data_IF_590399822806
#
_entry.id   IF_590399822806
#
_cell.length_a   1.000
_cell.length_b   1.000
_cell.length_c   1.000
_cell.angle_alpha   90.00
_cell.angle_beta   90.00
_cell.angle_gamma   90.00
#
_symmetry.space_group_name_H-M   'P 1'
#
loop_
_entity.id
_entity.type
_entity.pdbx_description
1 polymer ?
#
# COMPACT_ATOMS: atom_id res chain seq x y z
N UNK A 1 -48.02 -36.07 -31.88
CA UNK A 1 -49.75 -36.07 -31.32
C UNK A 1 -48.16 -35.25 -30.02
N UNK A 2 -48.60 -34.02 -29.62
CA UNK A 2 -47.48 -33.41 -28.79
C UNK A 2 -47.44 -33.65 -27.28
N UNK A 3 -46.62 -33.80 -26.46
CA UNK A 3 -46.68 -32.64 -25.28
C UNK A 3 -45.11 -32.18 -25.45
N UNK A 4 -45.16 -30.71 -26.11
CA UNK A 4 -43.95 -30.03 -24.93
C UNK A 4 -44.39 -29.77 -23.91
N UNK A 5 -42.90 -29.93 -23.03
CA UNK A 5 -43.26 -29.00 -21.62
C UNK A 5 -41.52 -27.89 -21.54
N UNK A 6 -42.13 -27.08 -21.43
CA UNK A 6 -41.06 -25.77 -20.85
C UNK A 6 -40.37 -26.08 -19.39
N UNK A 7 -39.34 -25.79 -19.45
CA UNK A 7 -38.52 -25.24 -18.18
C UNK A 7 -37.89 -26.38 -17.15
N UNK A 8 -37.87 -27.51 -17.70
CA UNK A 8 -37.73 -28.32 -16.26
C UNK A 8 -35.92 -28.06 -15.95
N UNK A 9 -35.60 -27.29 -14.81
CA UNK A 9 -34.19 -27.78 -13.65
C UNK A 9 -34.27 -29.45 -13.49
N UNK A 10 -32.73 -29.78 -13.53
CA UNK A 10 -32.45 -31.16 -13.32
C UNK A 10 -32.85 -30.83 -11.50
N UNK A 11 -33.85 -32.37 -11.47
CA UNK A 11 -34.21 -32.24 -10.02
C UNK A 11 -33.37 -33.40 -9.66
N UNK A 12 -33.56 -33.45 -7.90
CA UNK A 12 -32.37 -34.51 -6.95
C UNK A 12 -33.28 -35.89 -7.53
N UNK A 13 -34.10 -36.24 -8.21
CA UNK A 13 -35.11 -37.39 -8.70
C UNK A 13 -34.10 -38.13 -9.83
N UNK A 14 -33.59 -37.12 -10.97
CA UNK A 14 -32.65 -37.29 -11.87
C UNK A 14 -31.37 -37.81 -11.75
N UNK A 15 -30.64 -36.92 -10.36
CA UNK A 15 -29.21 -37.46 -9.89
C UNK A 15 -29.62 -38.72 -9.76
N UNK A 16 -30.24 -38.73 -8.77
CA UNK A 16 -30.48 -40.04 -8.05
C UNK A 16 -30.23 -41.05 -8.77
N UNK A 17 -31.24 -40.94 -10.11
CA UNK A 17 -31.02 -42.08 -10.75
C UNK A 17 -30.21 -42.44 -11.91
N UNK A 18 -29.77 -41.30 -11.91
CA UNK A 18 -28.23 -41.33 -12.91
C UNK A 18 -26.94 -41.79 -11.78
N UNK A 19 -26.76 -41.44 -10.64
CA UNK A 19 -26.18 -42.00 -10.16
C UNK A 19 -26.38 -43.14 -9.08
N UNK A 20 -27.60 -44.27 -9.79
CA UNK A 20 -27.85 -45.62 -8.62
C UNK A 20 -27.76 -45.16 -7.15
N UNK A 21 -28.33 -44.04 -6.50
CA UNK A 21 -28.40 -44.07 -5.64
C UNK A 21 -29.89 -43.40 -4.89
N UNK A 22 -30.50 -43.36 -3.66
CA UNK A 22 -31.85 -43.08 -3.27
C UNK A 22 -31.40 -41.57 -3.06
N UNK A 23 -32.83 -40.96 -3.41
CA UNK A 23 -32.79 -39.61 -3.48
C UNK A 23 -32.53 -38.81 -2.12
N UNK A 24 -32.88 -39.79 -1.30
CA UNK A 24 -32.70 -39.35 0.42
C UNK A 24 -31.39 -39.58 0.82
N UNK A 25 -30.25 -40.69 -0.17
CA UNK A 25 -28.70 -40.59 -0.52
C UNK A 25 -28.19 -38.88 -1.56
N UNK A 26 -28.90 -38.57 -2.45
CA UNK A 26 -28.45 -37.60 -2.84
C UNK A 26 -29.01 -36.25 -1.95
N UNK A 27 -29.65 -36.33 -0.88
CA UNK A 27 -30.15 -34.85 -0.15
C UNK A 27 -28.69 -35.28 0.39
N UNK A 28 -28.18 -36.53 1.38
CA UNK A 28 -27.89 -36.34 2.56
C UNK A 28 -26.23 -36.03 1.58
N UNK A 29 -25.75 -36.64 0.93
CA UNK A 29 -24.71 -35.77 0.07
C UNK A 29 -24.84 -34.32 -0.53
N UNK A 30 -25.65 -33.88 -1.05
CA UNK A 30 -25.83 -32.36 -0.97
C UNK A 30 -25.90 -31.20 0.88
N UNK A 31 -26.00 -32.16 1.66
CA UNK A 31 -26.67 -31.60 3.14
C UNK A 31 -24.92 -32.02 3.91
N UNK A 32 -24.36 -32.84 3.58
CA UNK A 32 -22.66 -32.79 3.77
C UNK A 32 -23.17 -33.46 4.97
N UNK A 33 -24.15 -34.55 5.53
CA UNK A 33 -24.43 -35.92 6.43
C UNK A 33 -23.30 -37.07 6.39
N UNK A 34 -23.05 -37.06 7.15
CA UNK A 34 -21.82 -37.85 8.14
C UNK A 34 -22.46 -39.39 7.50
N UNK A 35 -21.88 -41.00 7.40
CA UNK A 35 -22.16 -42.11 7.19
C UNK A 35 -22.62 -42.22 5.70
N UNK A 36 -21.89 -41.54 4.69
CA UNK A 36 -21.97 -41.62 3.26
C UNK A 36 -20.65 -42.58 3.06
N UNK A 37 -20.46 -43.24 2.11
CA UNK A 37 -18.53 -43.69 1.90
C UNK A 37 -18.01 -42.68 0.80
N UNK A 38 -17.15 -42.59 0.87
CA UNK A 38 -16.69 -41.41 -0.41
C UNK A 38 -16.42 -41.70 -1.12
N UNK A 39 -16.43 -43.21 -2.02
CA UNK A 39 -17.07 -43.79 -3.25
C UNK A 39 -18.21 -43.12 -3.63
N UNK A 40 -19.41 -43.16 -3.07
CA UNK A 40 -20.95 -42.65 -3.05
C UNK A 40 -20.97 -41.53 -3.13
N UNK A 41 -20.25 -40.45 -2.15
CA UNK A 41 -20.53 -39.17 -2.29
C UNK A 41 -19.76 -38.37 -3.44
N UNK A 42 -18.46 -38.73 -3.98
CA UNK A 42 -17.87 -38.93 -5.57
C UNK A 42 -18.81 -39.16 -7.00
N UNK A 43 -19.06 -39.74 -6.92
CA UNK A 43 -20.48 -40.76 -7.97
C UNK A 43 -21.49 -39.59 -7.84
N UNK A 44 -21.99 -39.10 -7.23
CA UNK A 44 -23.44 -38.36 -6.50
C UNK A 44 -22.76 -36.84 -7.16
N UNK A 45 -21.67 -36.31 -6.64
CA UNK A 45 -21.42 -35.21 -7.02
C UNK A 45 -21.08 -35.02 -8.57
N UNK A 46 -20.22 -36.30 -9.58
CA UNK A 46 -19.81 -35.96 -10.53
C UNK A 46 -21.09 -36.44 -11.19
N UNK A 47 -21.99 -36.77 -10.46
CA UNK A 47 -23.25 -37.09 -11.51
C UNK A 47 -24.18 -35.62 -11.89
N UNK A 48 -24.27 -34.59 -10.16
CA UNK A 48 -24.42 -33.36 -10.10
C UNK A 48 -24.01 -32.44 -11.44
N UNK A 49 -22.78 -32.27 -11.34
CA UNK A 49 -21.75 -31.82 -12.45
C UNK A 49 -22.15 -32.12 -13.79
N UNK A 50 -22.43 -33.49 -14.07
CA UNK A 50 -22.69 -33.89 -15.80
C UNK A 50 -24.43 -33.53 -15.80
N UNK A 51 -25.44 -33.55 -14.88
CA UNK A 51 -26.65 -33.31 -14.99
C UNK A 51 -26.72 -31.62 -15.61
N UNK A 52 -25.70 -30.88 -15.08
CA UNK A 52 -25.80 -29.43 -14.64
C UNK A 52 -26.89 -28.95 -13.49
N UNK A 53 -27.27 -29.83 -12.47
CA UNK A 53 -27.88 -29.59 -11.31
C UNK A 53 -27.91 -28.38 -10.76
N UNK A 54 -28.24 -27.24 -11.00
CA UNK A 54 -27.97 -26.14 -10.06
C UNK A 54 -29.18 -26.03 -8.69
N UNK A 55 -28.58 -26.44 -7.76
CA UNK A 55 -29.04 -25.76 -6.48
C UNK A 55 -29.53 -24.54 -6.36
N UNK A 56 -30.98 -24.26 -5.99
CA UNK A 56 -31.96 -23.24 -5.78
C UNK A 56 -32.33 -23.45 -3.93
N UNK A 57 -30.72 -23.42 -3.41
CA UNK A 57 -30.78 -23.45 -1.89
C UNK A 57 -29.74 -22.61 -1.03
N UNK A 58 -30.30 -21.74 -0.86
CA UNK A 58 -29.21 -20.89 0.44
C UNK A 58 -27.99 -21.99 1.34
N UNK A 59 -27.21 -21.75 1.95
CA UNK A 59 -27.15 -22.48 3.12
C UNK A 59 -26.51 -24.15 3.03
N UNK A 60 -25.42 -24.49 2.04
CA UNK A 60 -24.78 -25.78 2.11
C UNK A 60 -23.34 -24.99 2.21
N UNK A 61 -23.17 -24.92 2.86
CA UNK A 61 -21.26 -24.83 3.42
C UNK A 61 -20.23 -25.80 2.50
N UNK A 62 -20.05 -25.57 1.64
CA UNK A 62 -18.79 -26.57 1.23
C UNK A 62 -17.78 -26.04 1.84
N UNK A 63 -17.37 -27.47 3.18
CA UNK A 63 -16.31 -27.63 3.03
C UNK A 63 -15.08 -27.21 2.44
N UNK A 64 -14.67 -26.83 1.50
CA UNK A 64 -13.71 -26.68 0.32
C UNK A 64 -13.53 -24.99 0.62
N UNK A 65 -12.26 -25.38 1.34
CA UNK A 65 -11.62 -23.75 1.57
C UNK A 65 -12.65 -22.64 2.53
N UNK A 66 -12.36 -22.78 3.67
CA UNK A 66 -12.39 -21.33 4.24
C UNK A 66 -11.06 -20.78 3.73
N UNK A 67 -10.78 -20.05 2.75
CA UNK A 67 -10.10 -19.22 2.14
C UNK A 67 -9.57 -18.18 3.13
N UNK A 68 -8.88 -17.95 3.74
CA UNK A 68 -8.40 -16.81 4.31
C UNK A 68 -8.47 -15.59 4.15
N UNK A 69 -9.80 -14.54 4.53
CA UNK A 69 -10.11 -13.36 3.74
C UNK A 69 -9.51 -12.78 4.44
N UNK A 70 -8.10 -11.97 4.01
CA UNK A 70 -7.71 -10.45 4.41
C UNK A 70 -7.85 -9.09 3.88
N UNK A 71 -8.61 -8.38 4.58
CA UNK A 71 -8.85 -6.91 4.42
C UNK A 71 -7.85 -5.79 4.05
N UNK A 72 -7.52 -5.10 2.39
CA UNK A 72 -6.72 -4.35 2.95
C UNK A 72 -7.58 -2.87 2.86
N UNK A 73 -7.13 -2.65 3.70
CA UNK A 73 -8.21 -1.38 4.32
C UNK A 73 -7.57 0.14 3.88
N UNK A 74 -7.43 0.53 2.89
CA UNK A 74 -6.85 2.01 2.68
C UNK A 74 -7.34 3.30 3.30
N UNK A 75 -6.55 3.87 4.38
CA UNK A 75 -6.61 5.21 5.10
C UNK A 75 -6.05 6.66 4.52
N UNK A 76 -6.94 7.18 3.27
CA UNK A 76 -6.63 8.19 2.80
C UNK A 76 -6.24 9.40 3.23
N UNK A 77 -5.16 10.38 3.27
CA UNK A 77 -5.57 11.86 3.24
C UNK A 77 -6.93 12.34 2.55
N UNK A 78 -7.53 14.14 3.07
CA UNK A 78 -8.78 14.36 3.06
C UNK A 78 -8.73 14.72 1.56
N UNK A 79 -7.28 15.26 1.32
CA UNK A 79 -7.28 15.19 -0.77
C UNK A 79 -7.53 14.07 -1.15
N UNK A 80 -7.05 13.21 -1.02
CA UNK A 80 -6.86 11.73 -1.52
C UNK A 80 -8.14 10.86 -1.85
N UNK A 81 -9.33 11.66 -2.90
CA UNK A 81 -10.44 11.53 -3.49
C UNK A 81 -10.53 9.52 -4.02
N UNK A 82 -9.20 9.48 -4.73
CA UNK A 82 -8.97 7.88 -5.37
C UNK A 82 -7.46 7.67 -4.98
N UNK A 83 -7.35 7.47 -3.74
CA UNK A 83 -5.99 6.83 -3.49
C UNK A 83 -5.58 5.54 -4.56
N UNK A 84 -6.43 5.00 -5.01
CA UNK A 84 -5.91 3.71 -5.95
C UNK A 84 -5.44 4.25 -7.08
N UNK A 85 -6.01 5.73 -7.60
CA UNK A 85 -5.58 6.17 -8.83
C UNK A 85 -3.70 6.25 -8.39
N UNK A 86 -3.45 6.57 -7.63
CA UNK A 86 -2.15 6.87 -7.01
C UNK A 86 -1.21 5.63 -7.31
N UNK A 87 -0.44 5.45 -7.92
CA UNK A 87 0.51 4.48 -8.63
C UNK A 87 1.24 4.08 -7.09
N UNK A 88 2.10 4.45 -6.34
CA UNK A 88 2.65 3.87 -5.07
C UNK A 88 1.55 2.78 -4.57
N UNK A 89 -0.12 3.34 -4.09
CA UNK A 89 -0.99 2.77 -3.25
C UNK A 89 -1.19 1.30 -4.05
N UNK A 90 -1.43 1.70 -5.64
CA UNK A 90 -2.12 0.48 -6.43
C UNK A 90 -0.56 -0.71 -6.49
N UNK A 91 0.35 -0.16 -6.60
CA UNK A 91 1.90 -1.11 -6.66
C UNK A 91 1.62 -1.98 -5.54
N UNK A 92 1.11 -0.98 -3.67
CA UNK A 92 1.79 -2.02 -2.87
C UNK A 92 0.49 -2.85 -2.64
N UNK A 93 -0.73 -2.54 -3.32
CA UNK A 93 -2.03 -3.54 -3.38
C UNK A 93 -1.67 -4.39 -4.01
N UNK A 94 -0.92 -4.83 -5.00
CA UNK A 94 -0.56 -5.73 -6.16
C UNK A 94 0.50 -6.52 -5.65
N UNK A 95 1.52 -6.23 -4.60
CA UNK A 95 2.32 -7.29 -4.28
C UNK A 95 1.53 -7.62 -2.78
N UNK A 96 0.42 -6.93 -2.18
CA UNK A 96 -0.10 -7.77 -1.46
C UNK A 96 -1.23 -8.91 -1.85
N UNK A 97 -1.58 -8.53 -2.93
CA UNK A 97 -2.97 -9.42 -3.77
C UNK A 97 -2.00 -10.61 -4.19
N UNK A 98 -0.43 -10.64 -5.17
CA UNK A 98 0.00 -11.65 -5.62
C UNK A 98 0.44 -12.36 -4.65
N UNK A 99 0.89 -11.86 -3.37
CA UNK A 99 1.49 -12.55 -2.15
C UNK A 99 0.27 -13.51 -2.08
N UNK A 100 -1.12 -12.69 -1.46
CA UNK A 100 -1.43 -13.75 -0.56
C UNK A 100 -2.28 -14.74 -1.83
N UNK A 101 -2.91 -14.58 -2.80
CA UNK A 101 -2.96 -15.43 -3.78
C UNK A 101 -2.32 -16.85 -4.14
N UNK A 102 -1.10 -16.72 -3.69
CA UNK A 102 0.08 -17.94 -3.73
C UNK A 102 -0.68 -18.52 -2.64
N UNK A 103 -0.83 -18.11 -1.82
CA UNK A 103 -1.52 -19.31 -1.01
C UNK A 103 -2.86 -19.34 -1.09
N UNK A 104 -3.65 -19.54 -2.08
CA UNK A 104 -5.01 -19.20 -1.83
C UNK A 104 -5.85 -18.42 -0.96
N UNK A 105 -5.18 -17.23 -0.60
CA UNK A 105 -6.24 -16.23 0.60
C UNK A 105 -6.83 -15.03 -0.12
N UNK A 106 -8.01 -14.67 -0.29
CA UNK A 106 -8.40 -13.81 -0.57
C UNK A 106 -8.71 -12.33 -0.07
N UNK A 107 -8.15 -11.71 -1.23
CA UNK A 107 -7.99 -9.96 -0.77
C UNK A 107 -9.57 -9.14 -0.59
N UNK A 108 -9.77 -8.80 0.34
CA UNK A 108 -11.31 -7.64 0.04
C UNK A 108 -10.22 -6.00 -0.29
N UNK A 109 -10.72 -5.19 -0.70
CA UNK A 109 -10.31 -4.44 -0.68
C UNK A 109 -11.45 -3.20 -0.09
N UNK A 110 -11.18 -2.36 0.24
CA UNK A 110 -12.12 -1.26 1.41
C UNK A 110 -11.50 -0.32 1.10
N UNK A 111 -11.82 1.19 1.16
CA UNK A 111 -11.30 2.13 1.45
C UNK A 111 -11.80 2.99 2.03
N UNK A 112 -11.68 3.84 3.31
CA UNK A 112 -12.48 4.77 4.24
C UNK A 112 -12.21 5.86 4.05
N UNK A 113 -12.84 6.82 4.49
CA UNK A 113 -13.11 8.25 4.62
C UNK A 113 -11.29 8.60 5.59
N UNK A 114 -11.23 10.07 4.93
CA UNK A 114 -10.12 10.16 5.56
C UNK A 114 -10.40 10.65 7.38
N UNK A 115 -9.20 9.89 7.74
CA UNK A 115 -9.17 9.59 9.31
C UNK A 115 -10.48 9.13 10.31
N UNK A 116 -11.30 8.15 9.17
CA UNK A 116 -12.14 7.60 10.37
C UNK A 116 -11.50 6.54 10.86
N UNK A 117 -12.70 6.93 12.27
CA UNK A 117 -12.34 6.04 13.60
C UNK A 117 -13.12 4.91 13.90
N UNK A 118 -13.42 4.00 12.78
CA UNK A 118 -13.64 2.54 12.75
C UNK A 118 -13.42 2.41 11.32
N UNK A 119 -13.83 0.65 11.17
CA UNK A 119 -14.62 0.08 9.98
C UNK A 119 -16.00 0.52 10.18
N UNK A 120 -16.71 0.21 8.90
CA UNK A 120 -18.24 0.35 9.10
C UNK A 120 -18.30 -0.99 8.58
N UNK A 121 -19.37 -1.34 9.78
CA UNK A 121 -19.84 -2.77 10.38
C UNK A 121 -18.79 -3.64 10.46
N UNK A 122 -19.58 -5.05 10.92
CA UNK A 122 -18.63 -5.97 11.64
C UNK A 122 -17.66 -6.20 10.49
N UNK A 123 -16.29 -6.66 10.93
CA UNK A 123 -15.39 -7.14 9.85
C UNK A 123 -15.41 -8.78 9.76
N UNK A 124 -15.83 -9.42 8.79
CA UNK A 124 -15.40 -10.45 8.61
C UNK A 124 -14.11 -11.20 8.03
N UNK A 125 -13.28 -10.21 8.03
CA UNK A 125 -12.17 -10.95 7.68
C UNK A 125 -11.13 -10.99 9.18
N UNK A 126 -10.07 -12.49 8.64
CA UNK A 126 -9.59 -12.97 9.91
C UNK A 126 -8.60 -11.86 9.66
N UNK A 127 -7.90 -11.14 8.85
CA UNK A 127 -6.58 -9.93 9.14
C UNK A 127 -6.93 -8.82 8.79
N UNK A 128 -6.76 -7.74 9.00
CA UNK A 128 -6.63 -6.14 8.14
C UNK A 128 -5.24 -5.77 8.19
N UNK A 129 -5.11 -5.51 7.00
CA UNK A 129 -3.45 -4.40 6.48
C UNK A 129 -4.12 -3.21 6.25
N UNK A 130 -3.99 -1.88 7.29
CA UNK A 130 -4.42 -0.72 6.94
C UNK A 130 -2.76 0.24 6.32
N UNK A 131 -3.54 0.52 5.13
CA UNK A 131 -2.34 1.23 4.18
C UNK A 131 -2.81 3.02 4.47
N UNK A 132 -1.78 3.35 4.20
CA UNK A 132 -1.63 5.12 4.37
C UNK A 132 -1.54 5.14 5.28
N UNK A 133 -2.47 5.99 6.08
CA UNK A 133 -2.61 7.21 7.21
C UNK A 133 -4.24 6.58 8.17
N UNK A 134 -3.69 5.44 9.01
CA UNK A 134 -5.01 5.38 10.04
C UNK A 134 -4.69 5.51 10.94
N UNK A 135 -5.67 6.37 11.38
CA UNK A 135 -6.06 7.41 13.14
C UNK A 135 -5.50 5.94 14.07
N UNK A 136 -5.35 7.11 14.97
CA UNK A 136 -5.20 6.37 16.55
C UNK A 136 -6.38 6.15 16.91
N UNK A 137 -7.90 6.24 16.55
CA UNK A 137 -8.92 6.15 17.13
C UNK A 137 -9.27 4.78 16.72
N UNK A 138 -9.23 4.81 14.91
CA UNK A 138 -9.57 3.24 14.11
C UNK A 138 -8.42 1.95 14.53
N UNK A 139 -7.24 2.54 15.20
CA UNK A 139 -6.28 1.57 15.10
C UNK A 139 -6.74 0.92 16.82
N UNK A 140 -7.05 1.56 17.66
CA UNK A 140 -7.41 1.29 19.12
C UNK A 140 -9.03 1.15 18.74
N UNK A 141 -10.00 0.92 17.82
CA UNK A 141 -11.22 0.24 17.87
C UNK A 141 -10.79 -1.25 17.15
N UNK A 142 -9.52 -1.47 16.44
CA UNK A 142 -9.47 -2.81 16.18
C UNK A 142 -8.78 -3.56 17.25
N UNK A 143 -7.85 -3.01 18.02
CA UNK A 143 -7.23 -3.50 19.28
C UNK A 143 -8.61 -3.81 20.21
N UNK A 144 -9.41 -3.12 20.21
CA UNK A 144 -10.69 -3.26 21.61
C UNK A 144 -11.64 -4.47 21.02
N UNK A 145 -11.49 -4.49 19.33
CA UNK A 145 -12.26 -5.99 19.13
C UNK A 145 -11.62 -6.95 18.79
N UNK A 146 -10.17 -6.74 19.60
CA UNK A 146 -9.39 -8.37 19.47
C UNK A 146 -9.12 -8.45 17.43
N UNK A 147 -9.20 -7.95 16.36
CA UNK A 147 -9.36 -7.84 15.10
C UNK A 147 -7.25 -8.13 14.81
N UNK A 148 -6.88 -8.92 14.44
CA UNK A 148 -5.63 -9.29 13.93
C UNK A 148 -5.24 -8.09 12.86
N UNK A 149 -4.59 -7.16 12.95
CA UNK A 149 -4.16 -6.36 11.82
C UNK A 149 -2.75 -5.80 11.82
N UNK A 150 -2.61 -5.36 10.70
CA UNK A 150 -1.08 -4.53 10.76
C UNK A 150 -1.13 -3.02 10.36
N UNK A 151 0.39 -2.31 10.01
CA UNK A 151 0.27 -1.28 9.42
C UNK A 151 1.23 -0.83 7.98
N UNK A 152 0.64 -0.66 6.64
CA UNK A 152 2.15 -0.71 6.10
C UNK A 152 1.88 0.64 5.55
N UNK A 153 2.52 1.55 6.32
CA UNK A 153 2.90 2.90 5.99
C UNK A 153 4.16 3.33 6.44
N UNK A 154 4.42 4.22 5.25
CA UNK A 154 5.97 5.45 5.80
C UNK A 154 6.08 5.83 6.49
N UNK A 155 4.74 6.32 7.16
CA UNK A 155 4.31 8.18 7.78
C UNK A 155 3.85 7.59 9.29
N UNK A 156 3.61 6.65 9.80
CA UNK A 156 3.27 6.06 10.90
C UNK A 156 4.04 5.28 11.87
N UNK A 157 4.94 5.95 12.72
CA UNK A 157 5.17 5.27 14.04
C UNK A 157 4.53 4.54 14.90
N UNK A 158 4.67 3.41 15.18
CA UNK A 158 4.04 2.55 16.61
C UNK A 158 4.89 2.12 17.19
N UNK A 159 4.94 1.69 18.64
CA UNK A 159 6.03 0.47 19.49
C UNK A 159 5.24 -0.64 19.54
N UNK A 160 3.87 -0.73 19.47
CA UNK A 160 2.73 -1.67 19.86
C UNK A 160 2.23 -2.21 18.96
N UNK A 161 2.47 -2.02 17.97
CA UNK A 161 1.49 -2.75 16.42
C UNK A 161 3.13 -3.42 15.09
N UNK A 162 2.31 -4.34 14.54
CA UNK A 162 3.26 -4.53 13.35
C UNK A 162 3.06 -3.91 12.37
N UNK A 163 4.32 -3.67 11.87
CA UNK A 163 4.92 -2.88 10.94
C UNK A 163 5.65 -2.86 9.86
N UNK A 164 4.76 -2.53 8.53
CA UNK A 164 6.03 -2.67 7.52
C UNK A 164 5.91 -1.32 7.09
N UNK A 165 7.34 -0.77 6.92
CA UNK A 165 7.33 0.43 6.97
C UNK A 165 8.94 0.81 6.19
N UNK A 166 9.08 2.25 5.81
CA UNK A 166 10.73 2.86 5.30
C UNK A 166 10.93 3.52 6.98
N UNK A 167 12.54 3.61 6.51
CA UNK A 167 13.13 4.52 7.33
C UNK A 167 13.29 5.47 6.43
N UNK A 168 12.59 6.59 6.78
CA UNK A 168 12.84 7.88 6.05
C UNK A 168 13.65 8.85 6.69
N UNK A 169 13.89 8.60 7.97
CA UNK A 169 14.65 9.34 8.49
C UNK A 169 16.16 9.22 8.30
N UNK A 170 16.63 7.29 8.23
CA UNK A 170 18.07 7.28 7.70
C UNK A 170 18.07 7.61 6.46
N UNK A 171 17.73 7.65 5.36
CA UNK A 171 16.91 8.26 3.79
C UNK A 171 17.54 9.60 3.57
N UNK A 172 17.02 10.33 4.57
CA UNK A 172 17.33 11.35 4.56
C UNK A 172 18.46 11.81 5.41
N UNK A 173 18.97 10.97 6.16
CA UNK A 173 20.45 11.21 6.88
C UNK A 173 21.44 11.43 5.78
N UNK A 174 20.90 9.68 4.86
CA UNK A 174 22.20 9.70 4.08
C UNK A 174 22.11 10.50 2.96
N UNK A 175 20.72 11.42 2.61
CA UNK A 175 20.87 12.40 1.22
C UNK A 175 21.80 13.43 1.62
N UNK A 176 21.37 13.63 3.02
CA UNK A 176 22.22 15.22 3.25
C UNK A 176 23.35 15.08 3.24
N UNK A 177 24.03 13.65 3.66
CA UNK A 177 25.74 13.21 3.53
C UNK A 177 25.87 13.53 2.45
N UNK A 178 25.41 12.61 1.37
CA UNK A 178 25.56 12.86 -0.14
C UNK A 178 25.65 14.42 -0.50
N UNK A 179 24.91 14.81 0.09
CA UNK A 179 24.70 16.81 -0.35
C UNK A 179 26.33 17.29 0.08
N UNK A 180 26.31 17.18 1.62
CA UNK A 180 27.31 17.94 1.86
C UNK A 180 29.04 16.98 1.33
N UNK A 181 28.90 15.96 1.11
CA UNK A 181 30.16 15.81 0.52
C UNK A 181 30.07 16.47 -0.81
N UNK A 182 29.09 16.85 -2.21
CA UNK A 182 29.59 17.78 -2.95
C UNK A 182 29.42 19.32 -3.03
N UNK A 183 29.99 19.39 -1.53
CA UNK A 183 30.03 20.79 -1.08
C UNK A 183 28.82 22.06 -0.67
N UNK A 184 27.77 21.29 -0.91
CA UNK A 184 25.84 21.96 -0.48
C UNK A 184 26.23 22.36 0.81
N UNK A 185 25.69 23.55 1.15
CA UNK A 185 25.96 23.76 2.92
C UNK A 185 24.51 24.39 2.88
N UNK A 186 23.68 25.20 1.91
CA UNK A 186 22.52 26.11 2.32
C UNK A 186 21.42 24.82 1.68
N UNK A 187 20.49 24.16 2.45
CA UNK A 187 19.28 23.31 2.17
C UNK A 187 18.30 23.58 2.29
N UNK A 188 17.35 24.34 1.16
CA UNK A 188 16.17 24.43 1.63
C UNK A 188 15.40 23.21 1.66
N UNK A 189 13.66 23.46 1.94
CA UNK A 189 12.92 22.63 2.13
C UNK A 189 11.54 22.78 1.90
N UNK A 190 10.48 21.62 1.00
CA UNK A 190 9.02 21.90 0.92
C UNK A 190 8.29 21.13 1.37
N UNK A 191 8.38 20.60 2.73
CA UNK A 191 7.65 19.98 3.00
C UNK A 191 6.03 20.09 3.34
N UNK A 192 5.60 18.52 2.99
CA UNK A 192 3.86 18.25 3.50
C UNK A 192 3.71 17.81 4.99
N UNK A 193 2.93 17.97 5.52
CA UNK A 193 2.59 17.52 7.21
C UNK A 193 3.44 16.43 7.59
N UNK A 194 3.22 15.50 6.76
CA UNK A 194 3.51 13.86 7.07
C UNK A 194 5.15 13.49 6.73
N UNK A 195 6.02 14.75 6.14
CA UNK A 195 7.12 14.93 5.62
C UNK A 195 8.60 14.89 6.80
N UNK A 196 7.72 15.19 7.87
CA UNK A 196 8.46 15.82 9.23
C UNK A 196 9.95 14.78 9.66
N UNK A 197 9.62 13.65 9.53
CA UNK A 197 10.98 12.39 9.71
C UNK A 197 11.68 12.73 8.61
N UNK A 198 11.63 12.99 7.43
CA UNK A 198 12.36 13.32 6.34
C UNK A 198 13.00 14.42 6.34
N UNK A 199 12.51 15.13 6.95
CA UNK A 199 13.06 16.84 7.21
C UNK A 199 14.33 16.87 8.54
N UNK A 200 13.70 15.82 9.75
CA UNK A 200 14.36 15.72 10.94
C UNK A 200 15.63 15.01 10.69
N UNK A 201 16.04 13.86 9.77
CA UNK A 201 16.91 13.43 8.94
C UNK A 201 17.99 14.55 8.47
N UNK A 202 17.13 15.19 7.69
CA UNK A 202 18.58 16.08 7.50
C UNK A 202 18.57 17.47 8.30
N UNK A 203 17.72 17.81 9.15
CA UNK A 203 18.74 18.61 10.69
C UNK A 203 19.03 18.17 11.00
N UNK A 204 18.96 16.70 11.31
CA UNK A 204 20.33 16.56 12.84
C UNK A 204 21.60 16.49 11.33
N UNK A 205 21.56 15.90 10.24
CA UNK A 205 23.02 15.67 10.29
C UNK A 205 23.54 16.74 9.39
N UNK A 206 22.75 17.91 9.14
CA UNK A 206 22.98 19.67 9.15
C UNK A 206 23.44 20.06 10.28
N UNK A 207 22.82 20.00 11.67
CA UNK A 207 23.41 20.08 12.77
C UNK A 207 24.98 19.66 13.38
N UNK A 208 24.85 18.28 13.28
CA UNK A 208 26.42 17.06 13.23
C UNK A 208 27.75 18.21 12.69
N UNK A 209 26.78 18.79 11.42
CA UNK A 209 28.10 19.48 10.65
C UNK A 209 28.12 21.19 10.85
N UNK A 210 27.24 21.28 12.07
CA UNK A 210 27.02 23.18 12.08
C UNK A 210 26.74 23.82 11.08
N UNK A 211 25.75 23.06 10.51
CA UNK A 211 24.89 24.01 9.34
C UNK A 211 23.30 24.18 10.35
N UNK A 212 22.69 25.28 9.95
CA UNK A 212 21.41 25.67 11.04
C UNK A 212 21.02 25.59 9.47
N UNK A 213 19.26 25.23 9.66
CA UNK A 213 18.16 25.19 8.41
C UNK A 213 18.25 26.88 9.03
N UNK A 214 17.69 27.67 7.58
CA UNK A 214 17.24 29.14 8.44
C UNK A 214 16.04 29.23 7.74
N UNK A 215 14.94 29.70 8.83
CA UNK A 215 13.58 29.96 9.04
C UNK A 215 12.78 30.38 7.55
N UNK A 216 14.05 31.14 6.80
CA UNK A 216 13.41 31.43 5.63
C UNK A 216 13.45 30.28 4.40
N UNK A 217 14.49 29.59 4.68
CA UNK A 217 14.63 28.37 4.21
C UNK A 217 13.63 27.02 4.45
N UNK A 218 12.68 27.00 5.45
CA UNK A 218 11.97 25.71 5.90
C UNK A 218 10.34 26.53 5.36
N UNK A 219 10.01 25.89 4.45
CA UNK A 219 8.64 25.89 4.26
C UNK A 219 7.37 24.77 4.27
N UNK A 220 6.60 24.54 5.71
CA UNK A 220 5.49 23.42 5.56
C UNK A 220 4.38 24.09 4.48
N UNK A 221 3.96 23.04 3.45
CA UNK A 221 2.67 23.04 3.10
C UNK A 221 1.80 22.33 3.70
N UNK A 222 0.41 23.05 3.48
CA UNK A 222 -0.81 22.78 4.34
C UNK A 222 -1.48 21.20 4.12
N UNK A 223 -0.46 20.54 2.38
CA UNK A 223 -1.31 18.90 2.56
C UNK A 223 -0.23 18.95 1.03
N UNK A 224 -0.39 17.66 0.84
CA UNK A 224 0.34 17.18 -0.88
C UNK A 224 -0.23 17.93 -1.67
N UNK A 225 -0.91 18.52 -2.14
CA UNK A 225 -1.56 19.31 -3.34
C UNK A 225 -0.23 19.46 -4.00
N UNK A 226 0.14 19.60 -5.26
CA UNK A 226 0.69 20.46 -5.77
C UNK A 226 0.27 21.75 -6.03
N UNK A 227 -0.49 22.79 -6.29
CA UNK A 227 -0.59 24.01 -6.19
C UNK A 227 0.11 24.37 -4.62
N UNK A 228 0.26 23.91 -4.32
CA UNK A 228 0.89 24.64 -2.84
C UNK A 228 2.44 24.48 -2.78
N UNK A 229 2.81 23.37 -3.58
CA UNK A 229 4.42 23.38 -3.77
C UNK A 229 4.29 24.58 -4.62
N UNK A 230 4.05 24.61 -5.66
CA UNK A 230 4.09 26.02 -6.94
C UNK A 230 3.95 27.25 -6.67
N UNK A 231 3.01 27.65 -5.34
CA UNK A 231 3.07 28.62 -4.93
C UNK A 231 4.11 29.29 -3.92
N UNK A 232 4.86 28.16 -3.38
CA UNK A 232 5.44 28.05 -2.28
C UNK A 232 7.34 28.74 -2.65
N UNK A 233 7.44 27.70 -4.11
CA UNK A 233 8.69 28.51 -4.89
C UNK A 233 9.34 29.67 -5.14
N UNK A 234 7.64 30.18 -5.87
CA UNK A 234 7.74 31.43 -6.26
C UNK A 234 8.61 32.75 -5.42
N UNK A 235 8.25 32.55 -3.93
CA UNK A 235 9.11 33.78 -3.37
C UNK A 235 10.69 33.29 -3.85
N UNK A 236 11.30 32.08 -3.57
CA UNK A 236 12.43 32.16 -3.87
C UNK A 236 13.22 32.51 -5.42
N UNK A 237 12.34 32.40 -6.16
CA UNK A 237 12.73 32.64 -7.98
C UNK A 237 12.29 34.38 -7.56
N UNK A 238 11.25 34.78 -7.14
CA UNK A 238 11.19 36.02 -7.25
C UNK A 238 12.33 37.24 -6.36
N UNK A 239 12.85 36.59 -5.64
CA UNK A 239 14.13 37.66 -5.01
C UNK A 239 15.23 37.07 -5.77
N UNK A 240 15.27 35.68 -6.35
CA UNK A 240 16.53 34.99 -6.72
C UNK A 240 17.53 34.84 -4.88
N UNK A 241 16.66 34.46 -4.22
CA UNK A 241 17.37 34.01 -2.99
C UNK A 241 17.37 32.24 -2.98
N UNK A 242 17.55 31.80 -3.99
CA UNK A 242 17.50 30.04 -3.91
C UNK A 242 19.04 29.19 -2.94
N UNK A 243 18.22 28.26 -2.47
CA UNK A 243 19.16 27.70 -1.51
C UNK A 243 19.67 26.61 -2.61
N UNK A 244 20.98 26.63 -2.19
CA UNK A 244 22.04 25.61 -3.27
C UNK A 244 21.49 24.11 -3.30
N UNK A 245 20.12 23.23 -2.65
CA UNK A 245 19.70 22.41 -2.46
C UNK A 245 18.04 23.01 -2.40
N UNK A 246 17.54 22.41 -2.98
CA UNK A 246 15.96 22.11 -2.34
C UNK A 246 15.65 21.10 -2.65
N UNK A 247 15.34 20.18 -0.96
CA UNK A 247 14.12 18.72 -0.63
C UNK A 247 12.37 19.20 -0.99
N UNK A 248 12.25 18.12 -1.84
CA UNK A 248 10.79 18.54 -2.32
C UNK A 248 10.26 17.89 -1.44
N UNK A 249 9.17 16.95 -0.68
CA UNK A 249 8.44 16.36 -0.70
C UNK A 249 7.92 14.84 -1.45
N UNK A 250 7.71 15.03 -2.37
CA UNK A 250 7.36 13.94 -3.39
C UNK A 250 7.91 14.52 -5.00
N UNK A 251 8.12 13.33 -6.20
CA UNK A 251 8.61 13.61 -6.58
C UNK A 251 8.08 14.11 -7.96
N UNK A 252 6.51 14.35 -8.39
CA UNK A 252 5.57 15.60 -8.99
C UNK A 252 5.76 16.80 -8.79
N UNK A 253 5.82 17.28 -6.99
CA UNK A 253 6.35 18.47 -7.15
C UNK A 253 7.38 19.25 -7.95
N UNK A 254 8.73 18.44 -7.31
CA UNK A 254 10.42 18.61 -7.67
C UNK A 254 9.74 18.53 -9.16
N UNK A 255 9.60 17.97 -9.73
CA UNK A 255 9.01 17.72 -11.42
C UNK A 255 8.13 19.11 -12.06
N UNK A 256 7.10 19.72 -11.01
CA UNK A 256 7.11 20.57 -11.37
C UNK A 256 7.76 22.06 -11.17
N UNK A 257 8.28 22.12 -10.09
CA UNK A 257 9.62 23.07 -9.75
C UNK A 257 10.98 23.35 -10.95
N UNK A 258 11.25 21.75 -10.84
CA UNK A 258 11.86 22.21 -11.79
C UNK A 258 11.41 22.61 -13.06
N UNK A 259 10.38 22.25 -13.92
CA UNK A 259 10.23 23.48 -14.62
C UNK A 259 9.93 24.53 -14.80
N UNK A 260 9.35 25.14 -13.44
CA UNK A 260 9.20 26.54 -12.84
C UNK A 260 11.02 27.35 -12.85
N UNK A 261 11.28 26.64 -12.47
CA UNK A 261 13.17 27.44 -12.07
C UNK A 261 13.55 27.46 -13.72
N UNK A 262 13.37 26.37 -14.43
CA UNK A 262 13.87 26.17 -16.18
C UNK A 262 13.56 27.64 -16.82
N UNK A 263 12.13 27.63 -16.35
CA UNK A 263 11.50 28.53 -17.20
C UNK A 263 11.81 30.30 -16.31
N UNK A 264 11.94 30.66 -15.67
CA UNK A 264 12.74 31.32 -14.71
C UNK A 264 14.57 31.77 -14.97
N UNK A 265 14.80 30.63 -16.01
CA UNK A 265 15.90 30.81 -16.27
C UNK A 265 17.28 30.20 -15.49
N UNK A 266 16.94 29.64 -14.57
CA UNK A 266 18.07 28.83 -13.62
C UNK A 266 18.08 27.49 -14.02
N UNK A 267 19.57 27.19 -13.64
CA UNK A 267 19.90 25.89 -14.55
C UNK A 267 19.93 24.95 -13.43
N UNK A 268 19.33 23.55 -13.53
CA UNK A 268 19.62 22.19 -12.28
C UNK A 268 20.84 21.30 -13.11
N UNK A 269 21.72 21.06 -12.28
CA UNK A 269 21.94 21.20 -10.81
C UNK A 269 22.61 22.59 -10.71
N UNK A 270 22.85 23.63 -11.77
CA UNK A 270 24.18 24.02 -11.52
C UNK A 270 24.29 25.44 -10.88
N UNK A 271 22.72 25.56 -10.71
CA UNK A 271 22.09 26.81 -9.94
C UNK A 271 21.68 26.15 -9.03
N UNK A 272 20.93 25.10 -8.46
CA UNK A 272 20.12 24.62 -7.87
C UNK A 272 20.17 23.59 -7.72
N UNK A 273 20.47 22.35 -6.71
CA UNK A 273 20.02 20.87 -6.75
C UNK A 273 18.65 20.56 -6.47
N UNK A 274 18.29 19.64 -7.29
CA UNK A 274 16.70 19.49 -6.17
C UNK A 274 16.99 17.95 -5.84
N UNK A 275 16.18 17.71 -4.94
CA UNK A 275 16.40 16.42 -4.12
C UNK A 275 14.38 15.83 -3.77
N UNK A 276 14.38 14.85 -4.33
CA UNK A 276 12.78 14.52 -3.75
C UNK A 276 12.72 13.16 -3.55
N UNK A 277 11.65 12.56 -2.76
CA UNK A 277 11.10 11.25 -2.71
C UNK A 277 10.10 10.81 -3.86
N UNK A 278 10.85 9.59 -3.86
CA UNK A 278 9.79 8.88 -5.03
C UNK A 278 9.77 7.75 -5.24
N UNK A 279 8.60 6.52 -5.68
CA UNK A 279 8.22 5.36 -5.89
C UNK A 279 8.82 4.48 -7.19
N UNK A 280 9.49 5.11 -7.92
CA UNK A 280 10.02 4.63 -9.20
C UNK A 280 11.67 5.39 -9.60
N UNK A 281 13.03 4.84 -9.52
CA UNK A 281 13.51 5.25 -9.67
C UNK A 281 14.26 5.58 -11.44
N UNK A 282 14.38 6.64 -11.43
CA UNK A 282 15.30 7.02 -12.83
C UNK A 282 14.60 7.83 -13.69
N UNK A 283 13.14 8.07 -12.99
CA UNK A 283 11.86 8.94 -14.00
C UNK A 283 12.42 10.20 -14.31
N UNK A 284 13.62 10.50 -13.88
CA UNK A 284 14.28 12.52 -13.78
C UNK A 284 15.55 12.46 -13.16
N UNK A 285 16.42 12.40 -14.50
CA UNK A 285 18.29 12.06 -14.47
C UNK A 285 18.42 13.55 -13.80
N UNK A 286 17.83 14.35 -13.40
CA UNK A 286 18.69 15.76 -12.76
C UNK A 286 18.02 15.77 -11.59
N UNK A 287 17.46 14.66 -10.99
CA UNK A 287 16.52 15.29 -9.61
C UNK A 287 17.09 13.88 -8.93
N UNK A 288 17.91 14.21 -7.58
CA UNK A 288 17.99 13.32 -6.71
C UNK A 288 17.37 12.54 -6.11
N UNK A 289 16.75 11.23 -6.22
CA UNK A 289 15.56 10.75 -5.75
C UNK A 289 15.97 9.82 -4.99
N UNK A 290 15.06 9.69 -3.49
CA UNK A 290 14.81 8.61 -2.52
C UNK A 290 13.74 8.00 -3.20
N UNK A 291 14.01 6.68 -3.22
CA UNK A 291 12.63 5.94 -3.22
C UNK A 291 12.66 4.53 -2.59
N UNK A 292 11.70 3.92 -2.43
CA UNK A 292 11.37 2.75 -1.96
C UNK A 292 10.81 1.47 -3.26
N UNK A 293 10.69 0.19 -2.93
CA UNK A 293 10.05 -0.44 -3.54
C UNK A 293 9.01 -0.72 -3.37
N UNK A 294 7.59 -0.40 -3.78
CA UNK A 294 6.31 -0.49 -2.87
C UNK A 294 5.70 -1.81 -3.13
N UNK A 295 6.14 -2.44 -4.12
CA UNK A 295 5.58 -3.75 -4.38
C UNK A 295 6.48 -4.87 -2.91
N UNK A 296 7.53 -4.47 -3.22
CA UNK A 296 8.16 -5.33 -1.74
C UNK A 296 7.63 -4.97 -0.56
N UNK A 297 7.25 -3.82 -0.23
CA UNK A 297 6.78 -3.29 1.57
C UNK A 297 5.10 -4.01 1.03
N UNK A 298 4.27 -3.68 -0.03
CA UNK A 298 3.20 -4.74 -0.42
C UNK A 298 3.11 -6.23 0.12
N UNK A 299 4.07 -7.24 -0.37
CA UNK A 299 4.66 -8.42 -0.67
C UNK A 299 4.87 -8.58 1.38
N UNK A 300 5.84 -7.99 1.84
CA UNK A 300 6.39 -7.93 3.37
C UNK A 300 4.73 -7.65 4.54
N UNK A 301 4.08 -6.72 3.75
CA UNK A 301 2.87 -6.26 4.56
C UNK A 301 1.92 -7.94 4.26
N UNK A 302 1.91 -8.43 3.14
CA UNK A 302 0.71 -10.03 3.04
C UNK A 302 1.43 -11.30 4.39
N UNK A 303 3.14 -11.09 3.77
CA UNK A 303 3.52 -11.97 4.71
C UNK A 303 3.83 -11.66 6.02
N UNK A 304 4.10 -10.58 6.58
CA UNK A 304 3.16 -9.95 7.84
C UNK A 304 2.00 -10.76 8.29
N UNK A 305 0.81 -10.42 7.49
CA UNK A 305 -0.43 -10.65 8.34
C UNK A 305 -0.54 -11.86 8.48
N UNK A 306 -0.13 -13.00 7.29
CA UNK A 306 -0.03 -14.56 7.41
C UNK A 306 0.19 -14.85 8.18
N UNK A 307 1.35 -14.34 8.84
CA UNK A 307 2.52 -14.88 9.83
C UNK A 307 1.47 -14.34 11.35
N UNK A 308 1.08 -12.87 11.80
CA UNK A 308 0.20 -12.41 12.41
C UNK A 308 -0.74 -13.53 12.82
N UNK A 309 -1.54 -13.74 11.80
CA UNK A 309 -3.13 -15.02 11.93
C UNK A 309 -2.89 -16.54 12.03
N UNK A 310 -1.22 -16.29 12.12
CA UNK A 310 -1.17 -17.87 12.29
C UNK A 310 -0.33 -18.28 13.81
N UNK A 311 0.15 -16.56 14.57
CA UNK A 311 0.85 -16.27 15.94
C UNK A 311 0.20 -15.42 16.41
N UNK A 312 -1.09 -15.50 17.06
CA UNK A 312 -1.65 -13.93 17.22
C UNK A 312 -0.72 -13.44 18.07
N UNK A 313 -0.53 -14.20 19.04
CA UNK A 313 0.53 -13.64 20.17
C UNK A 313 1.57 -13.26 20.24
N UNK A 314 2.13 -13.52 18.95
CA UNK A 314 3.75 -12.93 18.92
C UNK A 314 3.81 -11.58 19.10
N UNK A 315 4.60 -10.80 19.65
CA UNK A 315 5.07 -9.54 19.86
C UNK A 315 5.39 -8.84 18.66
N UNK A 316 4.58 -7.45 18.70
CA UNK A 316 4.78 -6.78 16.99
C UNK A 316 5.99 -6.64 16.82
N UNK A 317 6.01 -6.74 15.07
CA UNK A 317 7.44 -6.79 14.63
C UNK A 317 7.10 -5.71 13.33
N UNK A 318 8.84 -4.69 13.60
CA UNK A 318 8.37 -3.65 12.54
C UNK A 318 9.38 -4.24 11.35
N UNK A 319 9.13 -4.78 9.95
CA UNK A 319 9.91 -4.71 9.01
C UNK A 319 10.21 -3.14 8.19
N UNK A 320 11.14 -2.98 8.18
CA UNK A 320 11.24 -1.54 7.45
C UNK A 320 12.25 -1.99 5.96
N UNK A 321 11.50 -1.60 4.93
CA UNK A 321 12.35 -1.71 3.38
C UNK A 321 12.81 -0.88 3.17
N UNK A 322 13.84 -1.07 2.49
CA UNK A 322 15.33 -0.21 2.27
C UNK A 322 14.70 0.80 1.25
N UNK A 323 15.46 2.27 1.76
CA UNK A 323 15.42 3.09 0.73
C UNK A 323 16.35 3.40 -0.04
N UNK A 324 16.87 4.17 -1.42
CA UNK A 324 17.94 3.78 -2.14
C UNK A 324 17.75 5.29 -2.34
N UNK A 325 18.75 5.60 -2.45
CA UNK A 325 19.37 7.09 -3.05
C UNK A 325 20.07 7.29 -4.07
N UNK A 326 19.09 7.48 -5.23
CA UNK A 326 19.19 7.22 -7.06
C UNK A 326 19.88 8.87 -7.36
N UNK A 327 21.50 9.10 -7.70
CA UNK A 327 21.87 10.36 -8.23
C UNK A 327 21.88 10.30 -9.85
N UNK A 328 21.73 11.27 -9.75
CA UNK A 328 22.08 12.00 -11.61
C UNK A 328 23.40 11.37 -12.13
N UNK A 329 23.88 10.83 -13.24
CA UNK A 329 24.80 10.30 -13.49
C UNK A 329 25.43 11.84 -13.49
N UNK A 330 26.99 11.33 -12.75
CA UNK A 330 28.31 11.81 -13.21
C UNK A 330 28.26 12.37 -14.81
N UNK A 331 28.40 13.69 -14.86
CA UNK A 331 28.87 14.15 -15.92
C UNK A 331 30.36 14.26 -15.43
N UNK A 332 30.85 13.29 -16.75
CA UNK A 332 32.94 13.11 -16.86
C UNK A 332 32.77 14.25 -17.56
N UNK A 333 33.41 14.76 -16.19
CA UNK A 333 34.44 16.21 -16.44
C UNK A 333 35.07 15.93 -16.09
N UNK A 334 36.09 14.75 -17.00
CA UNK A 334 37.63 14.31 -16.88
C UNK A 334 37.95 13.75 -18.12
N UNK A 335 37.96 14.64 -19.48
CA UNK A 335 39.43 14.05 -20.55
C UNK A 335 38.78 15.20 -21.84
N UNK A 336 40.04 16.43 -21.56
CA UNK A 336 40.20 16.95 -22.75
C UNK A 336 41.80 17.76 -21.88
#
# INVERSE_FOLDING_TARGET
MAIRRNGNAVNMTDVALKAGVSQSTVSRVLNNQPGISRHTRTTVLETLRQLGYKTNSGHAKSEAEETAAVSLVMCPLPEQNDPFALEYFATVASGIRETLEKVGARLRLQTLPAGAAELPGATTAEGVILLGFPSEELRAALRKQHIVYIIASGDIYSSTEDMVTVNNFEASVEACRYLLRRGIRRIGFLMAPFGLERYAGFQMELLRNSLNVRPEDFRLQPNTQLPTFIEAIHHWIAEKDLPEALVVSHIDAARAIKTMLLLNGFRIPEDIQLVAFDHHPGTCSEIISLHTDPYQLGRHAALRIQHKLRHPNEAPVHTVVPMVLTTPPESNSHVS
#
